data_IF_792344041548
#
_entry.id   IF_792344041548
#
_cell.length_a   1.000
_cell.length_b   1.000
_cell.length_c   1.000
_cell.angle_alpha   90.00
_cell.angle_beta   90.00
_cell.angle_gamma   90.00
#
_symmetry.space_group_name_H-M   'P 1'
#
loop_
_entity.id
_entity.type
_entity.pdbx_description
1 polymer ?
#
# COMPACT_ATOMS: atom_id res chain seq x y z
N UNK A 1 20.34 16.54 10.87
CA UNK A 1 19.94 16.64 9.52
C UNK A 1 18.00 16.91 9.56
N UNK A 2 17.47 18.27 9.91
CA UNK A 2 16.07 18.14 10.00
C UNK A 2 15.49 18.03 8.87
N UNK A 3 14.91 16.82 8.32
CA UNK A 3 13.80 16.45 7.17
C UNK A 3 12.93 17.25 7.69
N UNK A 4 12.58 18.09 6.42
CA UNK A 4 11.53 18.93 6.16
C UNK A 4 11.01 18.46 4.87
N UNK A 5 9.38 18.77 5.02
CA UNK A 5 8.30 18.10 4.08
C UNK A 5 8.88 19.33 3.28
N UNK A 6 8.77 19.47 1.53
CA UNK A 6 9.01 20.09 0.99
C UNK A 6 7.98 19.87 0.12
N UNK A 7 7.78 21.09 -1.20
CA UNK A 7 6.87 21.26 -2.35
C UNK A 7 6.96 19.28 -3.37
N UNK A 8 8.64 18.81 -3.03
CA UNK A 8 8.32 18.05 -4.32
C UNK A 8 7.60 16.34 -3.49
N UNK A 9 8.15 16.63 -2.13
CA UNK A 9 7.44 15.79 -1.25
C UNK A 9 5.57 15.74 -1.59
N UNK A 10 5.09 16.89 -1.57
CA UNK A 10 3.72 17.12 -1.54
C UNK A 10 3.44 16.62 -2.85
N UNK A 11 3.79 16.59 -3.94
CA UNK A 11 3.51 16.41 -5.30
C UNK A 11 3.80 14.85 -5.65
N UNK A 12 4.71 14.33 -5.11
CA UNK A 12 5.39 12.51 -4.89
C UNK A 12 4.34 12.08 -4.23
N UNK A 13 3.63 12.35 -2.73
CA UNK A 13 3.17 11.48 -2.21
C UNK A 13 2.01 10.88 -2.83
N UNK A 14 1.21 12.24 -3.33
CA UNK A 14 -0.46 11.54 -4.29
C UNK A 14 0.11 10.77 -5.76
N UNK A 15 0.89 10.82 -6.21
CA UNK A 15 1.38 10.08 -7.54
C UNK A 15 1.93 8.88 -6.69
N UNK A 16 2.51 8.66 -5.72
CA UNK A 16 2.31 7.37 -5.01
C UNK A 16 1.65 6.33 -4.45
N UNK A 17 0.51 7.35 -4.48
CA UNK A 17 -1.15 7.00 -3.84
C UNK A 17 -1.89 6.18 -4.85
N UNK A 18 -2.07 7.12 -5.88
CA UNK A 18 -2.53 6.61 -7.51
C UNK A 18 -1.82 5.47 -8.12
N UNK A 19 0.04 5.52 -7.66
CA UNK A 19 0.23 4.04 -8.15
C UNK A 19 0.09 2.89 -7.43
N UNK A 20 -0.38 3.10 -6.21
CA UNK A 20 -0.87 1.72 -5.60
C UNK A 20 -2.10 1.46 -5.49
N UNK A 21 -2.95 2.27 -5.99
CA UNK A 21 -4.53 1.86 -6.36
C UNK A 21 -4.77 2.05 -7.62
N UNK A 22 -3.35 1.83 -8.51
CA UNK A 22 -3.60 1.28 -10.30
C UNK A 22 -3.70 -0.03 -10.17
N UNK A 23 -4.17 -0.65 -11.27
CA UNK A 23 -4.48 -2.00 -11.64
C UNK A 23 -3.44 -3.03 -11.74
N UNK A 24 -1.72 -2.42 -11.89
CA UNK A 24 -0.48 -2.57 -11.71
C UNK A 24 -0.27 -3.41 -10.55
N UNK A 25 -0.75 -2.55 -9.37
CA UNK A 25 -0.66 -3.05 -7.86
C UNK A 25 -2.38 -3.65 -7.33
N UNK A 26 -3.07 -3.04 -7.30
CA UNK A 26 -4.12 -4.02 -7.11
C UNK A 26 -5.16 -4.52 -8.65
N UNK A 27 -4.97 -5.69 -8.11
CA UNK A 27 -4.60 -7.34 -9.10
C UNK A 27 -5.83 -8.16 -8.75
N UNK A 28 -7.00 -8.37 -9.43
CA UNK A 28 -8.05 -9.76 -8.86
C UNK A 28 -7.85 -10.91 -8.88
N UNK A 29 -7.63 -11.71 -7.35
CA UNK A 29 -7.50 -12.53 -6.84
C UNK A 29 -7.38 -13.65 -7.66
N UNK A 30 -6.46 -14.61 -8.03
CA UNK A 30 -6.63 -15.33 -8.53
C UNK A 30 -7.15 -16.84 -8.04
N UNK A 31 -7.58 -17.87 -8.32
CA UNK A 31 -8.70 -18.77 -7.90
C UNK A 31 -7.72 -19.89 -8.81
N UNK A 32 -6.57 -20.06 -8.88
CA UNK A 32 -6.04 -21.62 -9.27
C UNK A 32 -5.56 -22.32 -8.37
N UNK A 33 -5.60 -22.22 -7.20
CA UNK A 33 -5.04 -22.80 -5.97
C UNK A 33 -3.40 -22.49 -5.74
N UNK A 34 -3.54 -21.31 -6.16
CA UNK A 34 -2.19 -20.60 -5.27
C UNK A 34 -2.45 -20.18 -4.22
N UNK A 35 -1.66 -19.40 -2.88
CA UNK A 35 -1.62 -19.58 -1.85
C UNK A 35 -1.94 -17.85 -1.81
N UNK A 36 -2.99 -17.57 -0.90
CA UNK A 36 -2.64 -16.15 -0.14
C UNK A 36 -1.81 -15.91 0.89
N UNK A 37 -1.24 -14.68 1.00
CA UNK A 37 -0.67 -14.18 2.22
C UNK A 37 -1.99 -13.15 2.90
N UNK A 38 -1.80 -13.16 4.28
CA UNK A 38 -2.26 -12.04 5.09
C UNK A 38 -1.34 -11.08 5.54
N UNK A 39 -0.99 -10.22 5.31
CA UNK A 39 -0.03 -9.37 6.05
C UNK A 39 -0.99 -8.47 6.83
N UNK A 40 -1.14 -8.33 8.61
CA UNK A 40 -2.21 -7.48 9.60
C UNK A 40 -0.74 -6.71 10.52
N UNK A 41 -0.82 -5.82 10.64
CA UNK A 41 -0.63 -4.95 11.75
C UNK A 41 -1.24 -4.01 12.26
N UNK A 42 -1.26 -4.11 13.47
CA UNK A 42 -2.12 -3.45 14.98
C UNK A 42 -1.14 -2.54 15.66
N UNK A 43 -2.12 -1.91 16.11
CA UNK A 43 -1.46 -0.33 16.78
C UNK A 43 -2.61 0.09 17.73
N UNK A 44 -2.38 0.88 19.20
CA UNK A 44 -3.11 1.10 19.77
C UNK A 44 -4.75 2.49 19.06
N UNK A 45 -4.11 3.00 18.29
CA UNK A 45 -5.02 3.97 17.53
C UNK A 45 -5.63 2.83 16.40
N UNK A 46 -5.33 1.57 15.70
CA UNK A 46 -5.69 1.08 14.91
C UNK A 46 -5.45 -0.46 14.08
N UNK A 47 -6.18 -0.67 13.25
CA UNK A 47 -5.81 -1.76 12.89
C UNK A 47 -5.63 -1.85 11.21
N UNK A 48 -4.50 -2.60 10.22
CA UNK A 48 -4.32 -2.75 9.09
C UNK A 48 -4.18 -4.07 8.46
N UNK A 49 -4.74 -4.40 7.47
CA UNK A 49 -4.36 -5.65 6.75
C UNK A 49 -4.12 -5.66 5.12
N UNK A 50 -3.12 -6.55 4.49
CA UNK A 50 -3.15 -6.67 3.23
C UNK A 50 -2.85 -8.12 2.96
N UNK A 51 -3.87 -8.16 1.74
CA UNK A 51 -3.92 -9.58 1.10
C UNK A 51 -3.25 -9.03 -0.20
N UNK A 52 -2.16 -10.57 0.20
CA UNK A 52 -1.60 -10.39 -1.56
C UNK A 52 -1.66 -11.69 -2.22
N UNK A 53 -0.79 -11.70 -3.04
CA UNK A 53 -0.79 -13.32 -4.07
C UNK A 53 0.33 -13.07 -5.13
#
# INVERSE_FOLDING_TARGET
LTECWTADHTKAFPDLKTALVSRLILQAPRYDGSNFVVTSNGCKEGFTVILSQ
#
